data_IF_476844097715
#
_entry.id   IF_476844097715
#
_cell.length_a   1.000
_cell.length_b   1.000
_cell.length_c   1.000
_cell.angle_alpha   90.00
_cell.angle_beta   90.00
_cell.angle_gamma   90.00
#
_symmetry.space_group_name_H-M   'P 1'
#
loop_
_entity.id
_entity.type
_entity.pdbx_description
1 polymer ?
#
# COMPACT_ATOMS: atom_id res chain seq x y z
N UNK A 1 -23.94 1.20 18.13
CA UNK A 1 -22.92 1.45 18.26
C UNK A 1 -22.07 1.42 16.58
N UNK A 2 -21.22 1.76 16.78
CA UNK A 2 -20.02 2.55 16.02
C UNK A 2 -18.85 1.27 16.05
N UNK A 3 -18.29 -0.05 16.30
CA UNK A 3 -17.20 -0.73 16.76
C UNK A 3 -16.95 -1.81 14.81
N UNK A 4 -15.73 -1.11 15.05
CA UNK A 4 -14.93 -2.10 14.07
C UNK A 4 -14.06 -3.17 14.65
N UNK A 5 -14.36 -4.52 13.97
CA UNK A 5 -13.87 -5.73 14.53
C UNK A 5 -12.74 -5.91 13.36
N UNK A 6 -11.66 -6.14 13.73
CA UNK A 6 -10.50 -6.51 13.20
C UNK A 6 -9.81 -7.91 13.36
N UNK A 7 -9.56 -8.70 12.59
CA UNK A 7 -9.32 -10.49 12.51
C UNK A 7 -8.15 -10.21 11.72
N UNK A 8 -6.85 -10.68 12.36
CA UNK A 8 -5.50 -11.16 11.93
C UNK A 8 -5.47 -12.55 11.73
N UNK A 9 -5.19 -12.92 10.49
CA UNK A 9 -5.16 -14.43 9.86
C UNK A 9 -4.00 -14.93 9.26
N UNK A 10 -3.35 -16.01 9.27
CA UNK A 10 -2.33 -16.57 9.07
C UNK A 10 -3.15 -17.54 7.95
N UNK A 11 -2.38 -17.66 6.79
CA UNK A 11 -2.02 -18.16 5.33
C UNK A 11 -1.73 -19.72 6.10
N UNK A 12 -2.07 -21.02 5.52
CA UNK A 12 -1.61 -22.02 5.69
C UNK A 12 -1.60 -22.91 4.36
N UNK A 13 -1.29 -24.21 3.88
CA UNK A 13 -1.28 -24.91 2.29
C UNK A 13 -2.38 -25.82 2.72
N UNK A 14 -3.39 -25.81 1.26
CA UNK A 14 -4.36 -26.79 1.54
C UNK A 14 -3.63 -27.56 0.92
N UNK A 15 -3.47 -29.22 1.73
CA UNK A 15 -3.26 -30.41 0.84
C UNK A 15 -4.16 -31.10 -0.43
N UNK A 16 -3.47 -31.49 -1.47
CA UNK A 16 -4.14 -31.91 -2.42
C UNK A 16 -4.70 -31.50 -3.49
N UNK A 17 -4.23 -29.58 -3.52
CA UNK A 17 -4.66 -28.74 -4.55
C UNK A 17 -3.91 -28.91 -5.52
N UNK A 18 -4.31 -29.70 -6.67
CA UNK A 18 -3.80 -29.49 -7.90
C UNK A 18 -3.67 -28.47 -8.58
N UNK A 19 -4.61 -27.75 -8.90
CA UNK A 19 -4.81 -26.20 -9.85
C UNK A 19 -5.26 -25.57 -8.59
N UNK A 20 -4.98 -24.29 -9.05
CA UNK A 20 -4.61 -23.22 -8.67
C UNK A 20 -4.16 -22.38 -7.07
N UNK A 21 -4.68 -21.50 -7.00
CA UNK A 21 -3.47 -21.63 -5.51
C UNK A 21 -3.97 -22.22 -4.03
N UNK A 22 -2.84 -22.53 -3.81
CA UNK A 22 -2.77 -23.98 -2.44
C UNK A 22 -3.06 -23.45 -1.16
N UNK A 23 -2.88 -21.60 -1.14
CA UNK A 23 -3.19 -20.53 -0.08
C UNK A 23 -4.37 -20.67 0.42
N UNK A 24 -4.28 -21.14 1.53
CA UNK A 24 -5.95 -20.36 2.45
C UNK A 24 -5.65 -19.97 3.99
N UNK A 25 -6.98 -19.46 4.68
CA UNK A 25 -6.91 -18.50 5.73
C UNK A 25 -7.06 -19.62 7.18
N UNK A 26 -7.09 -19.69 7.55
CA UNK A 26 -7.45 -20.69 9.10
C UNK A 26 -9.19 -20.00 9.78
N UNK A 27 -9.67 -20.67 10.14
CA UNK A 27 -10.84 -20.59 10.44
C UNK A 27 -12.38 -20.85 9.90
N UNK A 28 -11.74 -21.42 8.41
CA UNK A 28 -13.01 -22.01 7.37
C UNK A 28 -13.44 -20.85 6.80
N UNK A 29 -14.59 -20.94 6.09
CA UNK A 29 -15.23 -19.83 5.36
C UNK A 29 -16.20 -18.61 5.87
N UNK A 30 -16.50 -18.90 6.99
CA UNK A 30 -17.11 -17.67 7.37
C UNK A 30 -16.60 -16.52 7.19
N UNK A 31 -15.64 -15.91 7.99
CA UNK A 31 -14.64 -14.82 7.97
C UNK A 31 -14.72 -14.31 6.16
N UNK A 32 -14.68 -15.18 5.41
CA UNK A 32 -14.35 -14.53 3.82
C UNK A 32 -15.87 -13.88 3.62
N UNK A 33 -16.89 -14.20 4.12
CA UNK A 33 -18.25 -14.16 3.84
C UNK A 33 -18.96 -12.97 4.25
N UNK A 34 -18.26 -12.65 5.35
CA UNK A 34 -19.11 -11.72 6.88
C UNK A 34 -17.85 -10.50 6.58
N UNK A 35 -16.63 -10.87 6.16
CA UNK A 35 -16.00 -9.28 6.23
C UNK A 35 -16.16 -8.39 5.14
N UNK A 36 -16.21 -7.27 5.07
CA UNK A 36 -16.45 -6.19 4.44
C UNK A 36 -15.73 -5.80 3.70
N UNK A 37 -14.25 -5.90 4.64
CA UNK A 37 -12.80 -5.61 3.85
C UNK A 37 -11.96 -6.78 4.24
N UNK A 38 -11.34 -7.23 3.35
CA UNK A 38 -9.99 -8.36 2.84
C UNK A 38 -9.02 -7.63 2.32
N UNK A 39 -7.72 -7.97 3.40
CA UNK A 39 -6.24 -7.22 3.43
C UNK A 39 -5.52 -8.42 3.07
N UNK A 40 -4.78 -8.92 1.48
CA UNK A 40 -3.83 -9.46 1.61
C UNK A 40 -2.16 -8.80 2.12
N UNK A 41 -1.54 -8.88 2.76
CA UNK A 41 -0.59 -8.22 3.44
C UNK A 41 1.03 -8.83 3.19
N UNK A 42 1.84 -8.85 2.08
CA UNK A 42 3.14 -9.08 2.05
C UNK A 42 4.34 -8.57 2.25
N UNK A 43 5.22 -8.89 2.74
CA UNK A 43 6.71 -8.48 2.46
C UNK A 43 7.66 -8.47 0.85
N UNK A 44 7.60 -7.83 0.12
CA UNK A 44 8.31 -7.68 -1.23
C UNK A 44 9.77 -7.58 -1.08
N UNK A 45 10.35 -6.95 0.02
CA UNK A 45 11.79 -6.59 0.20
C UNK A 45 12.45 -6.06 1.40
N UNK A 46 13.53 -6.25 1.87
CA UNK A 46 14.31 -5.80 2.76
C UNK A 46 14.47 -4.51 2.25
N UNK A 47 14.55 -3.00 3.21
CA UNK A 47 15.15 -1.86 3.35
C UNK A 47 16.12 -1.90 3.73
N UNK A 48 17.44 -1.95 3.41
CA UNK A 48 18.91 -1.77 3.29
C UNK A 48 19.51 -0.59 3.87
N UNK A 49 19.87 0.23 5.17
CA UNK A 49 20.83 0.94 5.07
C UNK A 49 22.53 0.58 5.29
N UNK A 50 22.96 0.79 4.10
CA UNK A 50 24.54 0.73 4.10
C UNK A 50 24.41 -1.24 4.51
N UNK A 51 24.95 -1.53 5.29
CA UNK A 51 24.86 -2.98 5.71
C UNK A 51 23.63 -3.55 6.69
N UNK A 52 23.08 -2.81 7.11
CA UNK A 52 21.81 -2.96 8.56
C UNK A 52 20.44 -3.48 7.74
N UNK A 53 19.88 -3.87 8.03
CA UNK A 53 18.78 -4.46 7.59
C UNK A 53 17.76 -3.24 8.36
N UNK A 54 17.41 -1.97 8.20
CA UNK A 54 16.33 -0.84 9.23
C UNK A 54 14.62 -1.23 8.59
N UNK A 55 14.55 -2.02 7.88
CA UNK A 55 12.82 -2.35 7.75
C UNK A 55 12.18 -3.37 6.69
N UNK A 56 11.39 -3.31 6.44
CA UNK A 56 10.68 -4.07 4.90
C UNK A 56 9.60 -3.20 4.40
N UNK A 57 10.19 -3.57 2.81
CA UNK A 57 9.33 -3.12 2.00
C UNK A 57 7.72 -4.11 1.96
N UNK A 58 6.69 -3.32 1.96
CA UNK A 58 5.77 -3.89 2.29
C UNK A 58 4.06 -4.18 1.20
N UNK A 59 3.80 -4.91 0.82
CA UNK A 59 2.41 -4.60 -0.45
C UNK A 59 1.08 -5.27 0.44
N UNK A 60 0.31 -4.39 0.56
CA UNK A 60 -0.90 -5.00 0.46
C UNK A 60 -1.97 -4.17 -0.38
N UNK A 61 -2.67 -6.04 -0.59
CA UNK A 61 -3.53 -6.00 -1.45
C UNK A 61 -4.90 -6.01 -1.45
N UNK A 62 -6.09 -5.12 -1.60
CA UNK A 62 -6.97 -5.76 -1.27
C UNK A 62 -7.92 -6.15 -2.18
N UNK A 63 -8.17 -7.82 -1.67
CA UNK A 63 -8.87 -8.46 -2.29
C UNK A 63 -10.23 -8.99 -1.98
N UNK A 64 -10.88 -8.55 -1.04
CA UNK A 64 -12.00 -7.98 -1.10
C UNK A 64 -12.58 -6.43 -0.63
N UNK A 65 -13.36 -6.01 -1.29
CA UNK A 65 -14.07 -4.39 -0.93
C UNK A 65 -15.95 -4.81 -0.80
N UNK A 66 -16.43 -4.11 -0.22
CA UNK A 66 -17.68 -4.12 -0.34
C UNK A 66 -18.17 -2.49 -0.49
N UNK A 67 -17.03 -1.85 0.16
CA UNK A 67 -17.84 -0.41 0.46
C UNK A 67 -16.93 0.44 -1.33
N UNK A 68 -15.73 -0.03 -1.52
CA UNK A 68 -15.45 0.79 -2.92
C UNK A 68 -14.69 -0.42 -4.00
N UNK A 69 -13.57 -0.34 -5.15
CA UNK A 69 -13.59 -1.04 -5.85
C UNK A 69 -12.51 -2.13 -5.27
N UNK A 70 -12.54 -3.11 -5.26
CA UNK A 70 -11.48 -4.03 -4.74
C UNK A 70 -10.00 -4.36 -5.40
N UNK A 71 -9.50 -5.26 -5.78
CA UNK A 71 -8.13 -5.25 -6.12
C UNK A 71 -6.91 -3.89 -6.33
N UNK A 72 -7.26 -2.96 -5.62
CA UNK A 72 -6.28 -2.26 -5.39
C UNK A 72 -5.11 -2.51 -4.44
N UNK A 73 -3.92 -2.28 -4.98
CA UNK A 73 -2.54 -2.49 -4.25
C UNK A 73 -1.77 -1.23 -3.58
N UNK A 74 -1.36 -1.59 -2.51
CA UNK A 74 -0.56 -0.52 -2.19
C UNK A 74 0.93 -0.84 -1.63
N UNK A 75 1.93 0.10 -1.73
CA UNK A 75 3.50 -0.37 -1.32
C UNK A 75 3.44 0.57 -0.23
N UNK A 76 4.14 0.25 0.69
CA UNK A 76 4.56 1.16 2.04
C UNK A 76 5.29 0.28 2.71
N UNK A 77 6.63 1.18 3.54
CA UNK A 77 8.08 0.82 4.35
C UNK A 77 7.27 0.62 5.74
N UNK A 78 7.53 -0.55 6.16
CA UNK A 78 7.53 -0.39 7.81
C UNK A 78 8.97 -0.84 8.26
N UNK A 79 9.49 0.27 9.03
CA UNK A 79 10.64 0.88 9.98
C UNK A 79 10.23 -0.06 11.01
N UNK A 80 11.67 -0.69 11.36
CA UNK A 80 11.73 -1.21 12.57
C UNK A 80 11.53 -0.34 13.37
N UNK A 81 11.17 -0.15 14.71
CA UNK A 81 10.76 0.67 15.99
C UNK A 81 10.42 1.80 15.49
N UNK A 82 9.71 2.09 14.44
CA UNK A 82 9.00 3.38 14.02
C UNK A 82 7.27 2.91 13.40
N UNK A 83 7.61 1.77 12.35
CA UNK A 83 6.37 1.23 12.14
C UNK A 83 5.98 1.91 10.60
N UNK A 84 4.95 2.17 10.34
CA UNK A 84 4.34 2.83 9.12
C UNK A 84 5.47 3.72 8.37
N UNK A 85 5.92 3.76 8.00
CA UNK A 85 6.73 5.52 7.38
C UNK A 85 5.74 6.20 6.50
N UNK A 86 5.05 7.48 7.45
CA UNK A 86 4.36 7.95 6.06
C UNK A 86 4.73 8.97 6.02
N UNK A 87 6.06 9.69 5.87
CA UNK A 87 6.75 10.56 5.43
C UNK A 87 7.12 9.83 3.77
N UNK A 88 7.76 8.64 4.02
CA UNK A 88 7.91 7.90 2.99
C UNK A 88 6.81 7.63 1.82
N UNK A 89 5.81 7.61 2.18
CA UNK A 89 4.93 7.42 1.73
C UNK A 89 3.85 8.84 0.90
N UNK A 90 4.11 9.65 1.72
CA UNK A 90 3.57 11.05 1.00
C UNK A 90 4.59 11.33 -0.43
N UNK A 91 5.66 11.17 -0.10
CA UNK A 91 6.81 11.29 -0.90
C UNK A 91 6.32 11.01 -2.21
N UNK A 92 6.43 9.20 -2.43
CA UNK A 92 6.08 8.61 -3.19
C UNK A 92 4.43 8.97 -3.98
N UNK A 93 3.55 9.30 -3.23
CA UNK A 93 2.33 9.11 -3.17
C UNK A 93 2.17 10.87 -4.28
N UNK A 94 2.68 12.11 -3.17
CA UNK A 94 3.39 13.13 -4.45
C UNK A 94 3.58 13.12 -5.34
N UNK A 95 4.90 12.41 -5.63
CA UNK A 95 5.48 12.39 -6.73
C UNK A 95 4.17 11.43 -7.92
N UNK A 96 3.25 10.26 -7.85
CA UNK A 96 2.43 9.77 -8.24
C UNK A 96 1.82 10.95 -8.93
N UNK A 97 1.31 11.95 -8.04
CA UNK A 97 -0.16 12.57 -7.94
C UNK A 97 0.67 13.87 -8.83
N UNK A 98 1.98 14.22 -9.16
CA UNK A 98 2.46 15.47 -9.87
C UNK A 98 2.57 16.28 -9.28
N UNK A 99 2.97 16.34 -7.58
CA UNK A 99 2.65 17.51 -6.35
C UNK A 99 4.08 17.48 -6.29
N UNK A 100 4.49 16.72 -5.89
CA UNK A 100 6.25 16.72 -6.03
C UNK A 100 6.59 16.32 -6.76
N UNK A 101 7.68 17.01 -7.69
CA UNK A 101 8.71 17.16 -8.61
C UNK A 101 9.73 16.33 -8.43
N UNK A 102 10.31 15.75 -9.46
CA UNK A 102 11.56 14.67 -9.40
C UNK A 102 12.28 14.79 -10.21
N UNK A 103 13.30 15.48 -10.52
CA UNK A 103 14.51 16.10 -11.29
C UNK A 103 15.63 15.50 -11.34
N UNK A 104 15.76 13.97 -12.09
CA UNK A 104 16.58 13.07 -11.33
C UNK A 104 16.52 12.72 -9.99
N UNK A 105 18.00 12.69 -9.46
CA UNK A 105 17.66 12.16 -8.05
C UNK A 105 17.31 13.29 -7.07
N UNK A 106 16.64 14.57 -7.53
CA UNK A 106 16.54 15.48 -6.41
C UNK A 106 14.91 15.50 -6.54
N UNK A 107 14.35 16.05 -4.87
CA UNK A 107 12.93 16.24 -4.84
C UNK A 107 12.65 17.55 -4.58
N UNK A 108 11.31 17.91 -5.35
CA UNK A 108 11.07 19.46 -5.13
C UNK A 108 9.52 19.25 -4.73
N UNK A 109 9.06 21.16 -4.07
CA UNK A 109 8.07 21.08 -3.66
C UNK A 109 7.83 22.45 -3.83
N UNK A 110 6.84 23.29 -4.33
CA UNK A 110 6.50 24.31 -4.81
C UNK A 110 7.86 25.33 -5.09
N UNK A 111 9.20 24.85 -5.72
CA UNK A 111 10.27 25.61 -5.80
C UNK A 111 11.20 25.21 -4.92
N UNK A 112 10.72 24.56 -3.55
CA UNK A 112 11.86 24.09 -2.51
C UNK A 112 12.20 22.71 -2.64
N UNK A 113 13.31 22.95 -2.75
CA UNK A 113 14.12 21.44 -2.66
C UNK A 113 14.17 20.50 -1.52
N UNK A 114 13.35 19.57 -1.22
CA UNK A 114 13.02 18.56 -0.21
C UNK A 114 14.30 17.67 0.42
N UNK A 115 14.74 17.29 -1.30
CA UNK A 115 16.51 16.90 -0.99
C UNK A 115 17.03 16.18 -1.72
N UNK A 116 18.29 15.64 -2.19
CA UNK A 116 18.45 14.93 -2.88
C UNK A 116 18.50 12.86 -2.33
N UNK A 117 17.86 12.47 -3.19
CA UNK A 117 17.42 10.95 -2.73
C UNK A 117 16.04 11.25 -1.80
N UNK A 118 15.41 9.60 -1.92
CA UNK A 118 14.43 9.67 -1.26
C UNK A 118 14.28 9.47 0.21
N UNK A 119 15.88 8.72 0.79
CA UNK A 119 15.50 9.01 2.48
C UNK A 119 16.13 10.36 2.99
N UNK A 120 16.77 11.17 1.91
CA UNK A 120 16.78 12.80 2.48
C UNK A 120 15.40 13.46 2.46
N UNK A 121 14.62 12.96 1.01
CA UNK A 121 13.37 13.90 1.69
C UNK A 121 12.88 13.12 2.47
N UNK A 122 12.32 12.55 2.63
CA UNK A 122 11.97 11.84 4.34
C UNK A 122 12.22 12.30 5.25
N UNK A 123 13.77 12.45 5.79
CA UNK A 123 14.21 13.55 6.89
C UNK A 123 14.06 14.97 6.88
N UNK A 124 13.94 15.32 5.81
CA UNK A 124 13.32 16.87 5.31
C UNK A 124 11.89 16.74 5.77
N UNK A 125 11.38 15.95 5.43
CA UNK A 125 9.68 16.33 6.14
C UNK A 125 9.39 15.60 7.31
N UNK A 126 10.39 14.99 7.89
CA UNK A 126 10.13 14.45 9.42
C UNK A 126 10.78 15.49 10.33
N UNK A 127 11.14 16.31 9.75
CA UNK A 127 12.05 17.60 10.63
C UNK A 127 10.86 18.68 10.37
N UNK A 128 10.55 19.10 9.05
CA UNK A 128 9.23 20.19 8.36
C UNK A 128 7.81 19.38 8.78
N UNK A 129 7.13 19.27 9.81
CA UNK A 129 5.75 18.76 9.57
C UNK A 129 4.90 19.46 9.26
N UNK A 130 4.97 21.05 9.00
CA UNK A 130 4.10 22.03 8.36
C UNK A 130 4.45 22.08 6.81
N UNK A 131 5.43 21.37 6.13
CA UNK A 131 5.31 21.17 4.48
C UNK A 131 4.84 19.89 4.45
N UNK A 132 4.81 19.53 5.40
CA UNK A 132 4.61 17.38 5.32
C UNK A 132 3.37 17.24 5.28
N UNK A 133 2.03 18.45 6.05
CA UNK A 133 0.96 18.49 6.09
C UNK A 133 0.02 19.67 4.76
N UNK A 134 0.82 20.03 4.46
CA UNK A 134 0.33 20.90 2.99
C UNK A 134 0.35 19.68 1.87
N UNK A 135 1.51 19.28 1.69
CA UNK A 135 1.69 18.41 0.90
C UNK A 135 0.67 16.97 1.12
N UNK A 136 0.19 16.23 2.48
CA UNK A 136 -0.57 15.57 2.81
C UNK A 136 -1.88 16.06 2.30
N UNK A 137 -2.41 17.34 2.83
CA UNK A 137 -3.53 17.98 2.09
C UNK A 137 -3.74 18.14 0.85
N UNK A 138 -2.64 18.41 -0.14
CA UNK A 138 -2.46 18.20 -1.83
C UNK A 138 -3.05 17.23 -2.08
N UNK A 139 -1.95 16.17 -1.43
CA UNK A 139 -2.65 14.71 -1.65
C UNK A 139 -4.13 14.57 -1.55
N UNK A 140 -4.61 14.44 -0.86
CA UNK A 140 -5.94 14.25 -0.25
C UNK A 140 -7.06 14.89 -1.18
N UNK A 141 -6.90 16.37 -1.47
CA UNK A 141 -7.88 16.82 -2.12
C UNK A 141 -7.49 16.34 -3.78
N UNK A 142 -6.43 15.74 -4.17
CA UNK A 142 -6.01 15.35 -5.49
C UNK A 142 -6.52 13.64 -5.84
N UNK A 143 -7.47 13.21 -4.80
CA UNK A 143 -7.09 11.72 -4.44
C UNK A 143 -7.90 11.19 -5.11
N UNK A 144 -9.33 12.15 -5.75
CA UNK A 144 -10.22 11.57 -6.88
C UNK A 144 -9.26 10.97 -8.22
N UNK A 145 -8.65 11.87 -8.64
CA UNK A 145 -7.97 12.05 -9.55
C UNK A 145 -6.71 11.21 -9.64
N UNK A 146 -6.62 11.31 -8.31
CA UNK A 146 -5.29 9.65 -8.16
C UNK A 146 -6.21 8.48 -8.12
N UNK A 147 -7.26 8.16 -7.64
CA UNK A 147 -8.36 7.32 -7.93
C UNK A 147 -7.95 6.64 -8.92
N UNK A 148 -8.14 7.29 -10.56
CA UNK A 148 -8.55 7.56 -11.91
C UNK A 148 -7.27 7.01 -12.26
N UNK A 149 -5.74 7.47 -12.27
CA UNK A 149 -4.28 7.20 -12.08
C UNK A 149 -3.89 5.55 -12.06
N UNK A 150 -4.89 5.07 -10.67
CA UNK A 150 -4.56 3.90 -10.20
C UNK A 150 -5.41 2.76 -10.63
N UNK A 151 -6.09 3.07 -11.65
CA UNK A 151 -6.96 2.37 -12.15
C UNK A 151 -6.64 1.98 -13.67
N UNK A 152 -5.81 3.16 -14.62
CA UNK A 152 -5.22 3.17 -15.70
C UNK A 152 -3.67 2.06 -15.71
N UNK A 153 -3.36 1.94 -14.48
CA UNK A 153 -2.35 0.92 -14.35
C UNK A 153 -2.42 -0.50 -14.16
N UNK A 154 -3.83 -1.03 -13.69
CA UNK A 154 -4.20 -2.01 -13.64
C UNK A 154 -4.07 -2.68 -15.31
N UNK A 155 -3.02 -3.16 -15.84
CA UNK A 155 -2.40 -4.03 -17.47
C UNK A 155 -3.37 -5.06 -16.99
N UNK A 156 -4.16 -5.53 -18.12
CA UNK A 156 -5.04 -6.59 -18.53
C UNK A 156 -4.39 -8.31 -18.52
N UNK A 157 -3.28 -8.35 -17.44
CA UNK A 157 -2.37 -9.55 -17.92
C UNK A 157 -2.61 -10.36 -16.62
N UNK A 158 -3.30 -10.33 -15.52
CA UNK A 158 -3.47 -10.81 -14.56
C UNK A 158 -4.99 -11.81 -14.67
N UNK A 159 -4.97 -12.72 -15.28
CA UNK A 159 -6.12 -13.42 -15.63
C UNK A 159 -5.70 -14.51 -14.77
N UNK A 160 -6.02 -14.68 -13.46
CA UNK A 160 -5.77 -15.53 -12.15
C UNK A 160 -6.69 -15.28 -10.60
N UNK A 161 -7.69 -15.91 -11.11
CA UNK A 161 -8.87 -15.87 -10.04
C UNK A 161 -10.36 -15.16 -10.41
N UNK A 162 -10.60 -15.02 -11.34
CA UNK A 162 -11.77 -14.37 -11.66
C UNK A 162 -13.28 -16.06 -11.54
N UNK A 163 -12.99 -16.62 -10.25
CA UNK A 163 -14.24 -17.72 -9.77
C UNK A 163 -14.44 -17.59 -8.71
N UNK A 164 -14.58 -17.09 -8.19
CA UNK A 164 -15.27 -16.95 -6.56
C UNK A 164 -16.47 -16.32 -6.14
N UNK A 165 -17.13 -15.75 -7.52
CA UNK A 165 -18.34 -14.99 -7.94
C UNK A 165 -19.65 -15.79 -8.27
N UNK A 166 -19.71 -17.25 -8.49
CA UNK A 166 -20.73 -17.69 -8.65
C UNK A 166 -20.88 -18.94 -8.15
N UNK A 167 -21.29 -19.01 -6.97
CA UNK A 167 -22.40 -20.17 -6.26
C UNK A 167 -22.58 -19.20 -5.22
N UNK A 168 -24.27 -19.28 -6.17
CA UNK A 168 -25.69 -19.23 -4.77
C UNK A 168 -25.85 -20.81 -4.37
#
# INVERSE_FOLDING_TARGET
SQTMVIFINQIRMKIGVMFGSPETTTGGNALKFYASVRLDIRRIGSIKERDEVVGNQTRVKVVKNKLAPPFKQVEFDIMYGEGISKTGELIDLGVKAGIVEKSGAWFSYDSQRLGQGRENAKAFLKDNPGTAAQIEQAIRQNAGLIAEKFLERADPGDEGGGDDALEA
#
